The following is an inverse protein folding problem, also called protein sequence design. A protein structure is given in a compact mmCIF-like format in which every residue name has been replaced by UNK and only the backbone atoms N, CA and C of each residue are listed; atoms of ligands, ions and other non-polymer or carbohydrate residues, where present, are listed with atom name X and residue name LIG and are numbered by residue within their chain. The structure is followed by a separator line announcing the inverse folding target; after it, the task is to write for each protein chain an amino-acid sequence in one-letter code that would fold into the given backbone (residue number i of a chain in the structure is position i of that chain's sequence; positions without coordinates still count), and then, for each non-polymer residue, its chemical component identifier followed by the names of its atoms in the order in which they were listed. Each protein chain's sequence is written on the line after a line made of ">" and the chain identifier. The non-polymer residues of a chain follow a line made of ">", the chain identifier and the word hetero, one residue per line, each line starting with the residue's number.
data_IF_439931955047
#
_entry.id   IF_439931955047
#
_cell.length_a   1.000
_cell.length_b   1.000
_cell.length_c   1.000
_cell.angle_alpha   90.00
_cell.angle_beta   90.00
_cell.angle_gamma   90.00
#
_symmetry.space_group_name_H-M   'P 1'
#
loop_
_entity.id
_entity.type
_entity.pdbx_description
1 polymer ?
#
# COMPACT_ATOMS: atom_id res chain seq x y z
N UNK A 1 16.87 -39.09 1.44
CA UNK A 1 16.39 -38.52 0.31
C UNK A 1 16.91 -37.26 -0.89
N UNK A 2 16.43 -37.84 -2.14
CA UNK A 2 17.05 -37.73 -3.08
C UNK A 2 16.65 -36.10 -3.06
N UNK A 3 17.57 -35.28 -3.16
CA UNK A 3 17.08 -33.33 -3.39
C UNK A 3 16.37 -33.56 -4.56
N UNK A 4 15.00 -33.32 -4.65
CA UNK A 4 14.32 -33.06 -5.94
C UNK A 4 14.83 -32.06 -7.03
N UNK A 5 15.09 -32.37 -7.98
CA UNK A 5 15.93 -31.44 -9.14
C UNK A 5 15.11 -30.43 -8.95
N UNK A 6 15.89 -29.26 -9.23
CA UNK A 6 15.36 -27.58 -9.22
C UNK A 6 14.49 -27.83 -10.56
N UNK A 7 13.42 -27.43 -10.90
CA UNK A 7 13.48 -27.23 -12.13
C UNK A 7 12.89 -25.41 -12.19
N UNK A 8 14.17 -25.13 -13.11
CA UNK A 8 14.82 -24.01 -13.37
C UNK A 8 13.01 -23.27 -14.41
N UNK A 9 12.92 -23.83 -15.29
CA UNK A 9 11.73 -23.50 -16.19
C UNK A 9 11.05 -23.04 -15.56
N UNK A 10 9.80 -23.69 -15.21
CA UNK A 10 8.92 -23.55 -14.30
C UNK A 10 8.68 -22.20 -13.22
N UNK A 11 10.46 -22.03 -12.41
CA UNK A 11 10.40 -21.39 -11.24
C UNK A 11 11.01 -19.72 -12.07
N UNK A 12 11.19 -20.24 -13.18
CA UNK A 12 11.56 -18.74 -14.38
C UNK A 12 10.19 -18.69 -14.60
N UNK A 13 9.25 -19.30 -15.30
CA UNK A 13 7.96 -18.96 -15.85
C UNK A 13 6.79 -18.24 -14.25
N UNK A 14 7.26 -18.49 -13.13
CA UNK A 14 6.33 -18.59 -11.82
C UNK A 14 7.27 -16.98 -11.47
N UNK A 15 8.50 -16.45 -11.34
CA UNK A 15 8.99 -15.29 -11.52
C UNK A 15 9.02 -14.20 -12.59
N UNK A 16 8.66 -14.31 -13.82
CA UNK A 16 8.19 -13.72 -14.29
C UNK A 16 6.45 -13.61 -14.33
N UNK A 17 5.32 -14.67 -14.08
CA UNK A 17 4.21 -14.31 -13.71
C UNK A 17 4.13 -13.21 -12.62
N UNK A 18 5.22 -13.61 -11.43
CA UNK A 18 4.70 -12.42 -10.00
C UNK A 18 5.18 -11.31 -10.25
N UNK A 19 6.29 -11.01 -11.28
CA UNK A 19 6.46 -9.76 -11.66
C UNK A 19 5.71 -9.06 -12.30
N UNK A 20 4.93 -9.55 -13.28
CA UNK A 20 3.98 -8.95 -14.23
C UNK A 20 2.78 -8.52 -13.31
N UNK A 21 2.16 -9.12 -12.36
CA UNK A 21 1.18 -9.47 -11.24
C UNK A 21 1.58 -8.06 -10.56
N UNK A 22 2.79 -7.92 -10.32
CA UNK A 22 3.30 -6.34 -9.33
C UNK A 22 3.39 -5.54 -10.16
N UNK A 23 3.48 -5.30 -11.56
CA UNK A 23 3.31 -4.12 -13.19
C UNK A 23 5.48 -4.16 -12.76
N UNK A 24 6.11 -5.03 -12.76
CA UNK A 24 7.30 -5.16 -12.34
C UNK A 24 8.02 -5.40 -13.71
N UNK A 25 8.94 -4.67 -14.56
CA UNK A 25 9.61 -5.42 -15.59
C UNK A 25 10.32 -6.61 -14.96
N UNK A 26 10.65 -7.69 -16.42
CA UNK A 26 11.31 -8.67 -15.78
C UNK A 26 12.76 -8.56 -15.97
N UNK A 27 13.39 -7.72 -16.02
CA UNK A 27 14.68 -7.06 -16.01
C UNK A 27 14.91 -6.40 -14.37
N UNK A 28 13.67 -6.02 -13.60
CA UNK A 28 13.33 -4.92 -12.55
C UNK A 28 13.38 -6.77 -11.62
N UNK A 29 12.46 -7.63 -11.96
CA UNK A 29 12.54 -9.08 -11.09
C UNK A 29 13.83 -9.83 -11.29
N UNK A 30 14.59 -9.58 -12.29
CA UNK A 30 15.73 -10.01 -12.15
C UNK A 30 16.73 -9.31 -11.52
N UNK A 31 16.75 -8.15 -10.95
CA UNK A 31 17.58 -7.35 -10.33
C UNK A 31 18.52 -6.68 -11.01
N UNK A 32 18.41 -6.72 -12.58
CA UNK A 32 19.00 -5.87 -13.31
C UNK A 32 17.91 -4.83 -14.11
N UNK A 33 17.55 -3.60 -12.76
CA UNK A 33 16.62 -2.65 -13.50
C UNK A 33 16.89 -1.78 -14.81
N UNK A 34 16.52 -1.74 -15.67
CA UNK A 34 16.99 -0.74 -16.73
C UNK A 34 17.93 0.80 -16.45
N UNK A 35 18.06 1.65 -17.26
CA UNK A 35 18.96 2.81 -16.39
C UNK A 35 17.52 3.88 -16.06
N UNK A 36 16.42 3.85 -16.94
CA UNK A 36 15.12 4.55 -16.69
C UNK A 36 14.37 3.41 -15.77
N UNK A 37 14.61 2.53 -15.30
CA UNK A 37 13.70 1.43 -14.27
C UNK A 37 14.25 1.76 -12.55
N UNK A 38 13.84 2.78 -11.98
CA UNK A 38 14.10 2.21 -10.31
C UNK A 38 14.45 0.54 -9.67
N UNK A 39 15.33 0.25 -8.75
CA UNK A 39 15.47 -0.87 -8.80
C UNK A 39 14.68 -1.14 -7.49
N UNK A 40 14.43 -2.46 -7.84
CA UNK A 40 13.04 -3.18 -6.61
C UNK A 40 13.71 -2.92 -5.26
N UNK A 41 15.01 -2.80 -4.49
CA UNK A 41 15.55 -2.80 -3.63
C UNK A 41 15.27 -1.09 -3.26
N UNK A 42 15.44 -0.33 -4.02
CA UNK A 42 15.48 1.09 -3.56
C UNK A 42 13.78 1.56 -3.88
N UNK A 43 13.13 1.14 -4.24
CA UNK A 43 11.45 1.08 -4.03
C UNK A 43 10.85 0.60 -2.59
N UNK A 44 11.69 -0.48 -2.21
CA UNK A 44 11.40 -1.19 -1.05
C UNK A 44 11.99 -0.24 0.65
N UNK A 45 13.06 0.84 -0.62
CA UNK A 45 13.87 1.60 1.35
C UNK A 45 13.23 2.32 0.95
N UNK A 46 12.83 2.66 0.05
CA UNK A 46 11.93 4.27 0.07
C UNK A 46 10.52 4.06 0.68
N UNK A 47 9.87 2.92 0.53
CA UNK A 47 8.46 2.31 1.25
C UNK A 47 7.40 2.62 0.22
N UNK A 48 7.67 3.00 -0.63
CA UNK A 48 6.91 2.94 -2.38
C UNK A 48 6.06 2.00 -2.59
N UNK A 49 6.90 0.56 -2.48
CA UNK A 49 6.47 -0.68 -2.37
C UNK A 49 7.00 -1.36 -0.59
N UNK A 50 5.87 -2.34 -0.47
CA UNK A 50 6.44 -2.57 0.71
C UNK A 50 6.97 -4.22 0.82
N UNK A 51 8.05 -4.24 1.71
CA UNK A 51 9.34 -5.33 2.12
C UNK A 51 8.43 -6.83 2.11
N UNK A 52 7.19 -6.48 2.81
CA UNK A 52 6.29 -8.01 2.81
C UNK A 52 5.72 -8.31 0.84
N UNK A 53 5.58 -9.41 1.47
CA UNK A 53 5.00 -10.07 0.30
C UNK A 53 3.54 -10.02 0.26
N UNK A 54 2.89 -9.34 -0.82
CA UNK A 54 1.58 -9.08 -0.89
C UNK A 54 0.68 -10.51 -0.31
N UNK A 55 0.76 -11.44 -0.62
CA UNK A 55 0.50 -12.69 -0.03
C UNK A 55 0.02 -12.65 1.26
N UNK A 56 1.25 -12.12 1.97
CA UNK A 56 1.30 -12.38 3.09
C UNK A 56 0.67 -10.77 3.84
N UNK A 57 0.91 -9.74 3.24
CA UNK A 57 -0.20 -9.03 3.37
C UNK A 57 -1.84 -8.68 3.63
N UNK A 58 -2.30 -9.49 2.54
CA UNK A 58 -3.66 -10.08 2.28
C UNK A 58 -3.85 -11.00 3.66
N UNK A 59 -2.92 -12.06 3.61
CA UNK A 59 -3.26 -12.57 4.93
C UNK A 59 -3.27 -12.03 6.34
N UNK A 60 -2.65 -10.98 6.14
CA UNK A 60 -2.54 -10.20 7.86
C UNK A 60 -3.92 -9.22 7.86
N UNK A 61 -4.38 -8.63 6.88
CA UNK A 61 -5.75 -8.13 6.79
C UNK A 61 -6.76 -9.06 7.19
N UNK A 62 -6.70 -9.99 7.14
CA UNK A 62 -7.53 -11.77 7.12
C UNK A 62 -7.83 -11.75 8.53
N UNK A 63 -6.31 -11.81 9.33
CA UNK A 63 -5.89 -11.98 10.64
C UNK A 63 -6.54 -10.79 11.13
N UNK A 64 -6.57 -9.74 11.77
CA UNK A 64 -7.03 -8.74 11.90
C UNK A 64 -8.09 -8.78 11.97
N UNK A 65 -8.81 -9.12 10.82
CA UNK A 65 -10.25 -9.11 10.82
C UNK A 65 -10.95 -10.13 11.93
N UNK A 66 -10.00 -11.47 11.50
CA UNK A 66 -10.70 -12.17 12.52
C UNK A 66 -10.22 -11.99 13.98
N UNK A 67 -9.03 -10.95 14.05
CA UNK A 67 -8.89 -10.73 15.63
C UNK A 67 -10.04 -9.81 16.51
N UNK A 68 -10.62 -8.96 15.32
CA UNK A 68 -11.30 -7.92 15.24
C UNK A 68 -13.06 -8.57 15.72
N UNK A 69 -13.10 -9.76 15.15
CA UNK A 69 -14.22 -10.46 15.25
C UNK A 69 -14.27 -11.39 16.39
N UNK A 70 -13.24 -11.41 17.69
CA UNK A 70 -13.31 -12.00 18.75
C UNK A 70 -12.61 -13.18 18.79
N UNK A 71 -11.81 -13.94 17.44
CA UNK A 71 -10.83 -15.10 17.73
C UNK A 71 -9.73 -14.66 18.23
N UNK A 72 -9.29 -15.55 18.73
CA UNK A 72 -8.19 -15.24 19.46
C UNK A 72 -6.68 -15.31 18.23
N UNK A 73 -5.65 -14.64 18.40
CA UNK A 73 -4.46 -14.63 17.53
C UNK A 73 -3.74 -15.97 17.47
N UNK A 74 -3.89 -16.69 18.15
CA UNK A 74 -3.45 -18.21 17.52
C UNK A 74 -4.38 -18.55 16.21
N UNK A 75 -6.27 -18.42 16.78
CA UNK A 75 -6.85 -18.96 16.10
C UNK A 75 -6.70 -18.10 14.58
N UNK A 76 -6.83 -16.82 14.66
CA UNK A 76 -6.30 -16.13 13.69
C UNK A 76 -5.39 -16.53 12.39
N UNK A 77 -3.65 -16.51 13.52
CA UNK A 77 -2.82 -17.43 12.83
C UNK A 77 -2.92 -18.37 11.94
N UNK A 78 -3.68 -19.43 12.74
CA UNK A 78 -4.05 -20.95 12.04
C UNK A 78 -5.05 -20.79 11.05
N UNK A 79 -5.77 -19.82 10.80
CA UNK A 79 -7.00 -19.84 9.87
C UNK A 79 -5.98 -19.09 8.53
N UNK A 80 -5.04 -17.91 8.55
CA UNK A 80 -4.42 -17.31 7.98
C UNK A 80 -3.48 -18.02 7.23
N UNK A 81 -2.66 -19.29 7.67
CA UNK A 81 -1.36 -19.67 7.39
C UNK A 81 -0.31 -18.68 7.73
N UNK A 82 -0.47 -17.29 8.38
CA UNK A 82 0.90 -16.85 9.15
C UNK A 82 1.01 -16.97 10.05
N UNK A 83 2.57 -16.43 10.88
CA UNK A 83 3.18 -16.66 12.06
C UNK A 83 2.17 -15.91 13.15
N UNK A 84 1.97 -15.91 14.73
CA UNK A 84 1.35 -14.99 15.10
C UNK A 84 2.60 -13.86 15.44
N UNK A 85 4.02 -14.37 15.13
CA UNK A 85 4.99 -13.50 15.38
C UNK A 85 4.79 -12.64 14.05
N UNK A 86 4.55 -12.72 12.99
CA UNK A 86 4.17 -12.27 11.08
C UNK A 86 3.39 -11.18 11.73
N UNK A 87 1.96 -11.67 12.26
CA UNK A 87 0.98 -10.87 12.60
C UNK A 87 1.29 -9.80 13.88
N UNK A 88 2.19 -10.11 15.24
CA UNK A 88 2.38 -8.74 15.84
C UNK A 88 3.36 -7.82 15.04
N UNK A 89 4.54 -8.38 14.74
CA UNK A 89 5.44 -7.30 13.81
C UNK A 89 4.78 -6.85 12.93
N UNK A 90 3.74 -7.37 12.00
CA UNK A 90 2.80 -6.18 10.78
C UNK A 90 2.33 -5.37 11.66
N UNK A 91 1.47 -5.56 13.05
CA UNK A 91 0.56 -4.75 13.61
C UNK A 91 1.69 -3.72 14.24
N UNK A 92 2.46 -4.22 14.36
CA UNK A 92 3.36 -2.77 15.26
C UNK A 92 4.01 -1.83 14.26
N UNK A 93 3.70 -2.33 12.74
CA UNK A 93 4.02 -1.20 11.88
C UNK A 93 3.35 -0.55 11.63
N UNK A 94 2.15 -0.96 11.28
CA UNK A 94 0.65 -0.80 10.40
C UNK A 94 -0.15 0.21 11.07
N UNK A 95 0.05 -0.32 12.95
CA UNK A 95 -0.73 0.33 13.94
C UNK A 95 -2.37 -0.20 13.84
N UNK A 96 -2.85 -1.24 13.49
CA UNK A 96 -4.04 -1.65 12.80
C UNK A 96 -5.31 -2.26 14.06
N UNK A 97 -4.45 -2.53 15.28
CA UNK A 97 -5.65 -3.56 16.34
C UNK A 97 -4.96 -2.56 17.40
N UNK A 98 -6.11 -2.42 18.06
CA UNK A 98 -6.07 -1.29 19.32
C UNK A 98 -7.10 -2.33 20.46
N UNK A 99 -6.50 -2.45 21.83
CA UNK A 99 -7.37 -2.65 22.17
C UNK A 99 -8.75 -1.78 23.07
N UNK A 100 -9.96 -2.36 22.88
CA UNK A 100 -10.95 -1.80 23.43
C UNK A 100 -10.81 -1.16 25.19
N UNK A 101 -11.68 -0.11 25.26
CA UNK A 101 -11.16 0.81 26.85
C UNK A 101 -11.70 -0.31 27.74
N UNK A 102 -12.62 -1.27 27.81
CA UNK A 102 -12.97 -2.25 28.53
C UNK A 102 -11.93 -3.53 28.94
N UNK A 103 -10.48 -3.28 27.52
CA UNK A 103 -9.59 -3.95 27.84
C UNK A 103 -10.27 -5.88 27.35
N UNK A 104 -11.05 -6.12 26.65
CA UNK A 104 -11.40 -7.37 26.43
C UNK A 104 -11.80 -8.15 24.92
N UNK A 105 -11.75 -7.26 24.17
CA UNK A 105 -12.10 -6.84 22.78
C UNK A 105 -10.40 -6.31 21.62
N UNK A 106 -10.46 -6.68 20.87
CA UNK A 106 -9.48 -5.99 19.84
C UNK A 106 -10.77 -5.15 18.71
N UNK A 107 -10.17 -4.07 18.48
CA UNK A 107 -10.72 -3.51 17.42
C UNK A 107 -9.86 -2.81 16.19
N UNK A 108 -10.27 -2.91 14.90
CA UNK A 108 -9.37 -2.60 13.44
C UNK A 108 -9.74 -0.58 13.67
N UNK A 109 -9.03 0.07 13.84
CA UNK A 109 -8.74 1.70 13.62
C UNK A 109 -7.83 1.87 12.49
N UNK A 110 -8.37 2.89 12.12
CA UNK A 110 -7.89 3.64 10.60
C UNK A 110 -7.14 4.60 11.15
N UNK A 111 -5.79 4.86 10.52
CA UNK A 111 -5.04 5.86 11.16
C UNK A 111 -5.52 7.34 10.10
N UNK A 112 -5.88 7.03 9.18
CA UNK A 112 -6.86 8.25 8.41
C UNK A 112 -7.51 7.29 7.24
N UNK A 113 -8.66 8.55 6.65
CA UNK A 113 -9.38 8.28 5.72
C UNK A 113 -8.64 8.84 4.27
N UNK A 114 -8.41 8.24 3.02
CA UNK A 114 -7.72 8.75 1.54
C UNK A 114 -8.76 8.28 0.65
N UNK A 115 -8.75 9.59 -0.13
CA UNK A 115 -9.40 8.85 -1.61
C UNK A 115 -7.99 8.24 -2.20
N UNK A 116 -8.53 7.17 -3.02
CA UNK A 116 -7.46 6.63 -3.94
C UNK A 116 -7.81 6.95 -5.19
N UNK A 117 -6.51 7.52 -6.10
CA UNK A 117 -6.66 7.25 -7.45
C UNK A 117 -6.23 5.87 -7.93
N UNK A 118 -7.35 4.79 -8.67
CA UNK A 118 -6.65 4.20 -9.29
C UNK A 118 -5.95 3.84 -10.71
N UNK A 119 -5.36 2.87 -10.76
CA UNK A 119 -4.95 2.58 -12.11
C UNK A 119 -5.72 2.76 -13.40
N UNK A 120 -7.22 2.06 -13.18
CA UNK A 120 -7.86 2.02 -14.01
C UNK A 120 -8.62 3.21 -14.17
N UNK A 121 -8.01 4.54 -13.21
CA UNK A 121 -8.91 5.68 -13.63
C UNK A 121 -10.27 6.00 -12.41
N UNK A 122 -9.94 5.36 -11.53
CA UNK A 122 -11.15 5.15 -10.91
C UNK A 122 -11.13 6.00 -9.42
N UNK A 123 -11.37 7.13 -8.67
CA UNK A 123 -11.65 7.65 -7.80
C UNK A 123 -12.37 7.14 -6.73
N UNK A 124 -12.16 6.25 -5.48
CA UNK A 124 -12.36 5.27 -4.45
C UNK A 124 -12.19 6.60 -3.41
N UNK A 125 -13.00 6.82 -2.68
CA UNK A 125 -13.18 8.03 -1.68
C UNK A 125 -13.47 7.29 -0.51
N UNK A 126 -12.90 8.20 0.22
CA UNK A 126 -12.60 8.17 2.01
C UNK A 126 -12.21 6.47 2.41
N UNK A 127 -11.56 6.09 1.66
CA UNK A 127 -10.71 4.55 1.67
C UNK A 127 -10.40 4.74 3.33
N UNK A 128 -10.13 3.73 4.34
CA UNK A 128 -10.03 3.80 5.62
C UNK A 128 -8.24 2.64 5.58
N UNK A 129 -7.44 3.45 5.70
CA UNK A 129 -5.87 2.77 5.49
C UNK A 129 -5.13 2.66 6.87
N UNK A 130 -4.00 2.06 7.28
CA UNK A 130 -3.83 2.12 7.97
C UNK A 130 -2.18 3.14 8.18
N UNK A 131 -1.60 3.15 8.94
CA UNK A 131 -0.76 4.00 9.23
C UNK A 131 0.09 4.20 8.06
N UNK A 132 0.84 3.03 7.90
CA UNK A 132 1.54 3.15 6.42
C UNK A 132 1.30 3.03 5.03
N UNK A 133 -0.15 2.91 4.85
CA UNK A 133 -0.88 3.22 3.41
C UNK A 133 -1.22 4.40 3.55
N UNK A 134 -1.43 5.18 4.57
CA UNK A 134 -1.58 6.49 4.79
C UNK A 134 -0.60 7.39 4.59
N UNK A 135 0.43 7.22 4.88
CA UNK A 135 1.74 8.00 4.72
C UNK A 135 2.01 7.64 3.11
N UNK A 136 1.84 6.30 2.75
CA UNK A 136 2.17 6.48 1.15
C UNK A 136 1.37 7.17 0.20
N UNK A 137 0.14 6.84 0.57
CA UNK A 137 -1.04 7.79 0.03
C UNK A 137 -0.55 9.39 -0.03
N UNK A 138 -0.05 9.76 1.52
CA UNK A 138 -0.18 11.13 1.39
C UNK A 138 1.23 11.27 0.11
N UNK A 139 2.19 10.52 0.37
CA UNK A 139 3.19 10.81 -1.08
C UNK A 139 2.96 10.51 -2.20
N UNK A 140 2.56 10.02 -2.55
CA UNK A 140 1.28 9.65 -3.83
C UNK A 140 0.63 10.98 -4.40
N UNK A 141 0.06 11.82 -3.23
CA UNK A 141 -0.85 12.54 -3.46
C UNK A 141 -0.11 14.15 -3.54
N UNK A 142 1.31 14.26 -3.12
CA UNK A 142 2.22 15.19 -3.17
C UNK A 142 2.97 14.99 -4.69
N UNK A 143 2.89 13.46 -5.27
CA UNK A 143 3.79 13.30 -6.32
C UNK A 143 2.64 13.89 -7.39
N UNK A 144 1.21 13.74 -7.41
CA UNK A 144 0.16 13.36 -8.15
C UNK A 144 0.30 15.02 -8.35
N UNK A 145 0.46 16.25 -7.44
CA UNK A 145 0.38 17.71 -7.57
C UNK A 145 1.58 18.13 -8.28
N UNK A 146 2.67 17.44 -8.19
CA UNK A 146 3.91 18.13 -8.81
C UNK A 146 3.84 17.57 -10.66
N UNK A 147 3.15 16.41 -10.49
CA UNK A 147 3.30 16.03 -11.96
C UNK A 147 2.02 16.89 -12.57
N UNK A 148 0.86 16.85 -12.04
CA UNK A 148 -0.13 18.56 -12.69
C UNK A 148 0.28 19.40 -12.94
N UNK A 149 1.23 19.87 -11.71
CA UNK A 149 2.13 21.26 -12.29
C UNK A 149 2.95 20.97 -13.61
N UNK A 150 3.22 19.74 -14.15
CA UNK A 150 4.13 19.93 -14.78
C UNK A 150 5.91 18.98 -14.85
N UNK A 151 5.41 18.49 -13.23
CA UNK A 151 6.94 17.46 -13.30
C UNK A 151 6.34 16.08 -13.56
N UNK A 152 6.39 15.67 -14.99
CA UNK A 152 5.28 14.63 -15.13
C UNK A 152 6.09 13.13 -14.99
N UNK A 153 7.99 13.34 -14.54
CA UNK A 153 8.35 12.22 -13.91
C UNK A 153 8.18 12.35 -12.09
N UNK A 154 7.14 13.12 -11.20
CA UNK A 154 7.19 12.50 -9.95
C UNK A 154 6.43 11.43 -9.84
N UNK A 155 5.60 11.11 -10.47
CA UNK A 155 4.38 9.47 -10.40
C UNK A 155 5.72 8.55 -11.12
N UNK A 156 6.46 8.30 -11.19
CA UNK A 156 7.38 7.58 -11.75
C UNK A 156 7.52 6.31 -10.60
N UNK A 157 7.85 6.98 -9.59
CA UNK A 157 8.57 6.01 -8.42
C UNK A 157 7.14 5.00 -8.16
N UNK A 158 5.60 5.79 -8.34
CA UNK A 158 4.56 5.04 -7.86
C UNK A 158 4.30 3.76 -8.86
N UNK A 159 4.57 3.62 -10.18
CA UNK A 159 3.99 2.60 -11.35
C UNK A 159 3.88 1.36 -10.92
N UNK A 160 4.74 0.79 -10.14
CA UNK A 160 4.40 -0.43 -8.72
C UNK A 160 3.74 -0.39 -8.15
N UNK A 161 3.66 1.05 -7.34
CA UNK A 161 2.73 0.57 -5.94
C UNK A 161 1.70 0.50 -5.91
N UNK A 162 1.47 -0.21 -4.55
CA UNK A 162 -0.05 -0.99 -4.32
C UNK A 162 -0.59 -0.42 -2.98
N UNK A 163 -1.41 -0.18 -2.48
CA UNK A 163 -2.30 0.20 -1.37
C UNK A 163 -2.91 -1.02 -0.87
N UNK A 164 -3.25 -0.70 0.53
CA UNK A 164 -4.37 -2.21 1.04
C UNK A 164 -5.03 -0.87 2.16
N UNK A 165 -6.61 -1.64 1.24
CA UNK A 165 -7.60 -0.85 2.49
C UNK A 165 -7.29 -1.54 3.77
N UNK A 166 -8.31 -1.47 4.91
CA UNK A 166 -8.21 -1.92 6.33
C UNK A 166 -8.85 -3.26 5.87
N UNK A 167 -9.92 -3.56 5.05
CA UNK A 167 -10.50 -4.57 4.58
C UNK A 167 -9.87 -5.52 4.06
N UNK A 168 -8.40 -5.51 3.25
CA UNK A 168 -7.38 -6.16 2.23
C UNK A 168 -7.59 -6.12 1.11
N UNK A 169 -8.68 -5.34 0.57
CA UNK A 169 -8.64 -4.42 -1.17
C UNK A 169 -7.50 -4.03 -1.33
N UNK A 170 -7.37 -4.54 -2.38
CA UNK A 170 -5.69 -4.01 -3.30
C UNK A 170 -6.15 -2.93 -4.16
N UNK A 171 -5.82 -1.43 -4.19
CA UNK A 171 -5.78 -0.62 -5.25
C UNK A 171 -4.21 -0.17 -5.59
N UNK A 172 -4.40 -0.59 -6.81
CA UNK A 172 -2.66 -0.03 -7.63
C UNK A 172 -3.30 1.49 -7.95
N UNK A 173 -2.19 2.38 -7.67
CA UNK A 173 -1.75 3.88 -7.84
C UNK A 173 -1.83 4.07 -9.89
N UNK A 174 -2.61 5.21 -9.73
CA UNK A 174 -2.39 6.05 -11.28
C UNK A 174 -1.45 6.69 -11.32
N UNK A 175 -0.61 6.18 -12.46
CA UNK A 175 1.05 7.37 -12.70
C UNK A 175 1.00 7.47 -14.63
N UNK A 176 -0.21 7.47 -14.90
CA UNK A 176 -0.37 7.81 -15.92
C UNK A 176 -0.67 9.50 -16.18
N UNK A 177 0.17 10.42 -16.78
CA UNK A 177 -0.17 11.58 -16.17
C UNK A 177 -1.04 12.56 -17.39
N UNK A 178 -1.30 12.05 -18.22
CA UNK A 178 -2.45 12.39 -19.09
C UNK A 178 -3.87 11.64 -18.73
N UNK A 179 -4.18 10.97 -18.25
CA UNK A 179 -4.89 9.53 -17.67
C UNK A 179 -5.44 11.06 -16.07
N UNK A 180 -4.30 11.69 -15.39
CA UNK A 180 -4.51 12.46 -14.25
C UNK A 180 -5.33 14.03 -14.80
N UNK A 181 -4.48 14.57 -15.23
CA UNK A 181 -4.87 15.45 -16.17
C UNK A 181 -6.48 15.21 -16.15
N UNK A 182 -6.92 14.32 -17.55
CA UNK A 182 -7.82 14.32 -17.63
C UNK A 182 -8.69 13.91 -17.07
N UNK A 183 -8.82 13.14 -15.67
CA UNK A 183 -9.35 13.30 -14.63
C UNK A 183 -9.72 13.95 -13.63
N UNK A 184 -8.17 14.81 -13.27
CA UNK A 184 -8.34 16.44 -12.57
C UNK A 184 -9.25 17.19 -13.35
N UNK A 185 -9.62 17.52 -14.44
CA UNK A 185 -10.00 18.59 -15.02
C UNK A 185 -11.81 18.06 -15.36
N UNK A 186 -12.04 17.04 -14.72
CA UNK A 186 -13.30 16.41 -15.18
C UNK A 186 -14.09 15.93 -13.54
N UNK A 187 -13.10 16.41 -12.64
CA UNK A 187 -13.46 16.33 -10.94
C UNK A 187 -14.34 17.75 -10.82
N UNK A 188 -15.66 17.13 -10.16
CA UNK A 188 -16.06 18.25 -9.49
C UNK A 188 -15.41 19.11 -8.29
N UNK A 189 -16.13 20.56 -8.50
CA UNK A 189 -15.36 20.95 -7.17
C UNK A 189 -15.55 20.77 -5.88
N UNK A 190 -16.26 19.52 -5.55
CA UNK A 190 -16.36 18.76 -4.55
C UNK A 190 -15.69 17.66 -3.93
N UNK A 191 -15.13 17.06 -5.22
CA UNK A 191 -13.64 16.29 -4.96
C UNK A 191 -12.69 16.98 -4.86
N UNK A 192 -12.11 18.28 -5.63
CA UNK A 192 -11.35 18.87 -5.81
C UNK A 192 -11.14 19.57 -4.27
N UNK A 193 -12.04 19.76 -3.80
CA UNK A 193 -12.14 20.40 -2.55
C UNK A 193 -11.77 18.77 -1.51
N UNK A 194 -12.11 17.73 -1.49
CA UNK A 194 -11.70 16.48 -0.80
C UNK A 194 -10.24 16.51 -0.76
N UNK A 195 -9.72 16.41 -1.94
CA UNK A 195 -8.31 16.00 -2.88
C UNK A 195 -7.16 17.34 -1.31
N UNK A 196 -7.93 18.85 -1.69
CA UNK A 196 -7.51 19.83 -1.16
C UNK A 196 -7.45 20.04 0.15
N UNK A 197 -8.80 19.28 0.88
CA UNK A 197 -8.80 19.17 2.30
C UNK A 197 -7.75 18.19 2.93
N UNK A 198 -7.68 16.60 1.98
CA UNK A 198 -6.55 15.76 2.58
C UNK A 198 -5.23 16.69 2.39
N UNK A 199 -5.13 17.34 1.95
CA UNK A 199 -3.53 17.86 1.67
C UNK A 199 -3.52 18.87 2.61
N UNK A 200 -4.15 20.09 2.74
CA UNK A 200 -4.03 20.33 3.97
C UNK A 200 -4.22 20.30 5.43
N UNK A 201 -5.05 19.17 6.03
CA UNK A 201 -4.85 18.49 6.96
C UNK A 201 -3.33 17.83 7.31
N UNK A 202 -2.76 16.93 6.19
CA UNK A 202 -1.57 16.80 6.49
C UNK A 202 -0.27 17.38 6.66
N UNK A 203 -0.91 18.88 5.96
CA UNK A 203 0.43 19.76 6.33
C UNK A 203 0.10 20.44 7.80
N UNK A 204 -1.15 20.13 8.46
CA UNK A 204 -1.04 20.63 9.89
C UNK A 204 -0.38 19.73 10.61
N UNK A 205 -1.33 18.30 10.54
CA UNK A 205 -0.93 17.00 11.06
C UNK A 205 0.35 16.81 11.51
N UNK A 206 1.28 16.61 10.25
CA UNK A 206 2.71 17.23 10.16
C UNK A 206 3.30 18.03 10.91
N UNK A 207 2.73 19.20 10.89
CA UNK A 207 3.34 20.44 11.81
C UNK A 207 3.40 20.24 13.34
N UNK A 208 1.94 19.63 13.81
CA UNK A 208 1.68 19.07 15.15
C UNK A 208 2.36 18.27 15.38
N UNK A 209 2.76 17.22 14.78
CA UNK A 209 3.79 16.09 15.18
C UNK A 209 4.75 16.48 15.62
N UNK A 210 5.81 17.56 14.56
CA UNK A 210 6.94 17.93 14.97
C UNK A 210 7.16 18.97 16.15
N UNK A 211 5.88 19.41 16.82
CA UNK A 211 6.15 20.22 17.92
C UNK A 211 5.76 20.16 19.37
N UNK A 212 5.65 18.38 19.18
CA UNK A 212 5.10 17.70 20.62
C UNK A 212 6.42 16.69 21.05
N UNK A 213 7.34 17.61 20.33
CA UNK A 213 8.91 16.60 21.11
C UNK A 213 10.07 17.02 21.88
#
# INVERSE_FOLDING_TARGET
>A
MAARKRNYKAEYQRRRQLAEQRGFSIAQARGHARKSEAKISELKRSGVIDKTRTSTLERFYQAISAIASGKSLAQAAKATHISTTTIKKLDIERRVLQRTPDGRHWEIVSSARFPILSWDGKLYKDIPLDRKNASLVGLYWNATQKAYMGETSALNDFSNAMVFDLHGNAYRLLTSVDDLVSIMDQMSDSDREGYERSFASDQRAFRVLNHAS
#
